data_IF_602705012160
#
_entry.id   IF_602705012160
#
_cell.length_a   1.000
_cell.length_b   1.000
_cell.length_c   1.000
_cell.angle_alpha   90.00
_cell.angle_beta   90.00
_cell.angle_gamma   90.00
#
_symmetry.space_group_name_H-M   'P 1'
#
loop_
_entity.id
_entity.type
_entity.pdbx_description
1 polymer ?
#
# COMPACT_ATOMS: atom_id res chain seq x y z
N UNK A 1 4.75 -113.27 34.46
CA UNK A 1 3.96 -113.08 34.02
C UNK A 1 3.28 -112.06 33.06
N UNK A 2 3.47 -111.43 32.28
CA UNK A 2 2.95 -110.52 32.17
C UNK A 2 1.29 -110.38 31.86
N UNK A 3 0.65 -110.07 32.64
CA UNK A 3 -0.90 -110.21 32.64
C UNK A 3 -1.33 -108.72 31.27
N UNK A 4 -1.84 -109.09 30.48
CA UNK A 4 -2.29 -108.53 29.36
C UNK A 4 -3.41 -107.72 29.69
N UNK A 5 -4.04 -106.75 30.21
CA UNK A 5 -5.46 -106.62 30.52
C UNK A 5 -5.96 -106.20 29.23
N UNK A 6 -6.75 -106.87 28.50
CA UNK A 6 -7.40 -106.35 27.60
C UNK A 6 -8.65 -105.66 27.23
N UNK A 7 -8.08 -104.23 26.98
CA UNK A 7 -9.28 -103.33 27.07
C UNK A 7 -10.35 -103.22 25.92
N UNK A 8 -11.43 -103.85 26.26
CA UNK A 8 -12.36 -104.40 25.30
C UNK A 8 -12.71 -102.81 24.27
N UNK A 9 -12.97 -103.05 23.36
CA UNK A 9 -12.40 -102.08 22.34
C UNK A 9 -13.91 -101.12 22.52
N UNK A 10 -14.68 -101.56 22.83
CA UNK A 10 -16.39 -100.74 23.48
C UNK A 10 -16.05 -100.03 24.57
N UNK A 11 -14.90 -100.61 25.20
CA UNK A 11 -14.71 -99.07 26.63
C UNK A 11 -13.68 -98.07 26.24
N UNK A 12 -12.67 -98.62 25.40
CA UNK A 12 -12.03 -97.24 24.74
C UNK A 12 -12.72 -96.74 23.86
N UNK A 13 -14.10 -96.85 23.14
CA UNK A 13 -14.73 -96.14 22.44
C UNK A 13 -15.67 -94.93 23.26
N UNK A 14 -15.86 -95.75 24.37
CA UNK A 14 -16.77 -94.99 25.28
C UNK A 14 -15.75 -94.45 25.92
N UNK A 15 -14.64 -94.30 26.47
CA UNK A 15 -13.59 -93.07 27.19
C UNK A 15 -13.67 -92.37 26.31
N UNK A 16 -13.21 -92.37 24.75
CA UNK A 16 -12.76 -91.56 23.79
C UNK A 16 -13.88 -90.38 23.33
N UNK A 17 -15.16 -91.02 23.22
CA UNK A 17 -16.49 -90.14 23.58
C UNK A 17 -16.75 -89.40 24.56
N UNK A 18 -16.31 -90.10 25.90
CA UNK A 18 -16.83 -89.22 27.08
C UNK A 18 -15.99 -87.75 27.11
N UNK A 19 -14.45 -88.29 26.88
CA UNK A 19 -13.39 -87.07 26.85
C UNK A 19 -14.28 -85.88 25.43
N UNK A 20 -14.32 -86.61 24.14
CA UNK A 20 -14.54 -85.49 23.40
C UNK A 20 -15.68 -85.00 23.45
N UNK A 21 -16.72 -85.56 24.35
CA UNK A 21 -18.29 -84.56 24.58
C UNK A 21 -17.68 -83.76 25.78
N UNK A 22 -16.94 -83.99 26.64
CA UNK A 22 -16.52 -82.88 27.62
C UNK A 22 -15.25 -82.17 27.30
N UNK A 23 -14.53 -82.07 26.06
CA UNK A 23 -13.70 -81.10 25.62
C UNK A 23 -15.03 -80.37 24.29
N UNK A 24 -15.90 -80.80 23.84
CA UNK A 24 -17.08 -80.31 23.27
C UNK A 24 -17.64 -79.35 24.04
N UNK A 25 -17.79 -79.55 25.50
CA UNK A 25 -18.94 -78.55 25.95
C UNK A 25 -17.60 -77.57 26.81
N UNK A 26 -16.81 -78.05 27.11
CA UNK A 26 -15.49 -76.96 27.44
C UNK A 26 -15.74 -75.84 26.43
N UNK A 27 -15.10 -76.45 25.38
CA UNK A 27 -15.05 -75.63 24.03
C UNK A 27 -16.64 -74.47 24.16
N UNK A 28 -17.71 -74.95 24.15
CA UNK A 28 -18.87 -74.30 23.91
C UNK A 28 -19.17 -73.35 25.46
N UNK A 29 -18.49 -73.93 26.71
CA UNK A 29 -18.56 -73.31 27.33
C UNK A 29 -17.56 -71.87 27.31
N UNK A 30 -16.45 -71.92 26.35
CA UNK A 30 -15.74 -70.77 26.18
C UNK A 30 -16.31 -70.08 25.17
N UNK A 31 -16.88 -70.26 24.44
CA UNK A 31 -17.58 -69.45 23.38
C UNK A 31 -18.48 -68.95 23.79
N UNK A 32 -19.46 -69.31 25.15
CA UNK A 32 -20.79 -68.51 25.84
C UNK A 32 -19.95 -67.71 27.03
N UNK A 33 -18.98 -67.60 26.67
CA UNK A 33 -18.44 -65.98 27.82
C UNK A 33 -18.42 -64.69 26.90
N UNK A 34 -19.75 -64.15 27.02
CA UNK A 34 -19.61 -62.97 26.80
C UNK A 34 -18.38 -62.10 27.41
N UNK A 35 -17.25 -61.95 26.37
CA UNK A 35 -16.71 -60.45 26.55
C UNK A 35 -17.54 -59.36 26.81
N UNK A 36 -17.66 -58.81 28.22
CA UNK A 36 -19.02 -57.52 28.45
C UNK A 36 -17.81 -56.28 28.46
N UNK A 37 -17.86 -56.31 27.48
CA UNK A 37 -17.31 -55.17 26.93
C UNK A 37 -18.12 -53.66 27.02
N UNK A 38 -19.00 -53.88 27.95
CA UNK A 38 -20.30 -53.21 28.43
C UNK A 38 -19.21 -51.78 28.84
N UNK A 39 -18.22 -52.14 30.01
CA UNK A 39 -17.69 -51.57 31.00
C UNK A 39 -16.42 -50.10 30.26
N UNK A 40 -16.42 -50.72 28.92
CA UNK A 40 -15.33 -49.93 27.87
C UNK A 40 -16.01 -48.76 27.05
N UNK A 41 -16.86 -48.83 26.73
CA UNK A 41 -18.04 -48.22 25.96
C UNK A 41 -18.86 -47.21 26.76
N UNK A 42 -18.98 -47.58 28.36
CA UNK A 42 -19.94 -46.36 29.07
C UNK A 42 -19.00 -45.09 28.84
N UNK A 43 -17.65 -44.89 29.04
CA UNK A 43 -16.82 -43.65 29.31
C UNK A 43 -16.57 -42.93 27.52
N UNK A 44 -16.30 -43.82 26.58
CA UNK A 44 -16.45 -42.99 25.54
C UNK A 44 -17.73 -42.71 24.74
N UNK A 45 -19.13 -43.24 25.30
CA UNK A 45 -20.73 -42.81 24.96
C UNK A 45 -20.84 -41.62 26.08
N UNK A 46 -20.35 -41.54 27.16
CA UNK A 46 -20.64 -40.15 27.96
C UNK A 46 -19.68 -39.22 27.42
N UNK A 47 -18.27 -39.29 27.20
CA UNK A 47 -17.56 -38.80 26.34
C UNK A 47 -18.51 -37.95 25.26
N UNK A 48 -19.01 -38.44 24.46
CA UNK A 48 -19.34 -38.01 22.93
C UNK A 48 -20.48 -37.91 23.10
N UNK A 49 -21.43 -37.79 24.37
CA UNK A 49 -22.78 -37.16 24.89
C UNK A 49 -22.29 -35.86 25.36
N UNK A 50 -21.23 -35.76 26.05
CA UNK A 50 -20.73 -34.32 26.80
C UNK A 50 -20.33 -33.58 25.17
N UNK A 51 -19.46 -33.93 24.88
CA UNK A 51 -18.67 -33.47 23.33
C UNK A 51 -20.28 -33.31 22.69
N UNK A 52 -21.14 -33.83 22.15
CA UNK A 52 -22.12 -33.71 21.38
C UNK A 52 -23.30 -32.49 21.60
N UNK A 53 -23.13 -32.09 23.70
CA UNK A 53 -23.42 -31.35 24.16
C UNK A 53 -22.89 -29.98 24.40
N UNK A 54 -21.32 -29.77 24.37
CA UNK A 54 -20.49 -29.02 24.10
C UNK A 54 -20.85 -28.31 22.93
N UNK A 55 -21.05 -29.26 21.70
CA UNK A 55 -21.18 -28.69 20.35
C UNK A 55 -22.36 -27.96 19.78
N UNK A 56 -23.37 -28.66 20.24
CA UNK A 56 -24.33 -27.76 20.43
C UNK A 56 -24.36 -26.65 20.84
N UNK A 57 -24.08 -26.64 22.14
CA UNK A 57 -23.85 -25.30 23.05
C UNK A 57 -22.87 -24.23 22.16
N UNK A 58 -21.62 -24.65 21.63
CA UNK A 58 -20.94 -23.65 21.11
C UNK A 58 -21.72 -23.54 19.47
N UNK A 59 -22.36 -24.24 18.36
CA UNK A 59 -23.81 -24.15 17.83
C UNK A 59 -24.38 -23.03 18.32
N UNK A 60 -25.23 -23.07 19.18
CA UNK A 60 -26.04 -22.25 20.15
C UNK A 60 -25.47 -20.59 20.63
N UNK A 61 -24.20 -20.76 20.78
CA UNK A 61 -23.23 -19.53 20.74
C UNK A 61 -23.27 -18.40 19.45
N UNK A 62 -22.31 -19.37 18.87
CA UNK A 62 -22.51 -18.83 17.01
C UNK A 62 -23.94 -18.75 16.98
N UNK A 63 -24.72 -19.72 16.73
CA UNK A 63 -26.00 -18.73 16.62
C UNK A 63 -26.58 -17.50 17.25
N UNK A 64 -26.30 -16.88 18.07
CA UNK A 64 -26.89 -16.33 18.69
C UNK A 64 -25.49 -15.08 18.53
N UNK A 65 -24.46 -15.21 18.38
CA UNK A 65 -23.38 -14.33 17.78
C UNK A 65 -24.12 -13.97 16.43
N UNK A 66 -24.39 -15.04 15.34
CA UNK A 66 -24.61 -14.54 14.47
C UNK A 66 -26.46 -13.89 14.31
N UNK A 67 -27.23 -13.80 15.51
CA UNK A 67 -28.39 -13.02 15.40
C UNK A 67 -28.34 -11.91 15.96
N UNK A 68 -27.37 -11.82 16.67
CA UNK A 68 -26.57 -10.15 17.17
C UNK A 68 -26.02 -9.69 16.19
N UNK A 69 -25.27 -10.37 15.31
CA UNK A 69 -24.87 -9.91 13.97
C UNK A 69 -24.98 -9.33 13.19
N UNK A 70 -26.88 -9.85 13.06
CA UNK A 70 -27.65 -9.33 12.32
C UNK A 70 -27.58 -7.63 11.96
N UNK A 71 -27.27 -7.23 11.00
CA UNK A 71 -27.20 -6.30 10.99
C UNK A 71 -28.34 -4.89 10.96
N UNK A 72 -28.31 -4.35 12.47
CA UNK A 72 -29.08 -3.02 12.04
C UNK A 72 -28.83 -2.18 11.18
N UNK A 73 -29.95 -2.40 9.80
CA UNK A 73 -29.71 -1.79 9.05
C UNK A 73 -29.03 0.15 8.91
N UNK A 74 -28.03 0.22 9.78
CA UNK A 74 -27.08 1.42 9.72
C UNK A 74 -27.19 1.76 8.18
N UNK A 75 -27.44 3.07 7.87
CA UNK A 75 -27.38 3.84 6.94
C UNK A 75 -25.39 3.17 6.28
N UNK A 76 -25.73 2.73 5.32
CA UNK A 76 -24.20 1.88 4.50
C UNK A 76 -23.38 3.70 4.67
N UNK A 77 -22.40 3.38 6.09
CA UNK A 77 -21.43 3.89 5.84
C UNK A 77 -20.95 4.32 4.55
N UNK A 78 -20.63 5.61 4.05
CA UNK A 78 -20.08 6.27 2.94
C UNK A 78 -18.99 5.41 2.56
N UNK A 79 -18.55 4.43 1.89
CA UNK A 79 -17.36 4.09 1.49
C UNK A 79 -16.33 4.93 1.28
N UNK A 80 -15.51 5.16 1.87
CA UNK A 80 -14.12 6.23 2.14
C UNK A 80 -13.77 6.18 0.67
N UNK A 81 -13.26 7.25 -0.20
CA UNK A 81 -13.33 7.38 -1.20
C UNK A 81 -12.02 7.03 -1.70
N UNK A 82 -11.62 6.40 -3.05
CA UNK A 82 -10.36 5.79 -2.97
C UNK A 82 -9.09 7.01 -3.56
N UNK A 83 -8.02 6.74 -3.77
CA UNK A 83 -7.29 8.00 -4.23
C UNK A 83 -6.38 7.25 -5.35
N UNK A 84 -6.50 7.66 -6.50
CA UNK A 84 -5.71 7.23 -7.30
C UNK A 84 -4.43 7.98 -7.37
N UNK A 85 -3.11 7.76 -6.97
CA UNK A 85 -2.18 8.45 -6.86
C UNK A 85 -1.31 8.06 -8.11
N UNK A 86 -1.04 8.65 -9.47
CA UNK A 86 -0.41 8.60 -10.73
C UNK A 86 0.95 9.02 -10.19
N UNK A 87 2.08 8.11 -10.77
CA UNK A 87 3.35 8.25 -10.66
C UNK A 87 3.79 8.10 -11.92
N UNK A 88 4.55 9.01 -12.18
CA UNK A 88 5.51 8.71 -13.45
C UNK A 88 6.91 8.71 -12.41
N UNK A 89 7.31 7.72 -13.53
CA UNK A 89 9.09 7.17 -12.63
C UNK A 89 9.71 6.77 -13.77
N UNK A 90 11.21 6.78 -13.54
CA UNK A 90 12.43 6.61 -14.96
C UNK A 90 13.38 5.94 -14.26
N UNK A 91 13.81 5.03 -15.02
CA UNK A 91 15.36 4.71 -14.41
C UNK A 91 16.35 5.93 -14.45
N UNK A 92 16.82 5.74 -13.01
CA UNK A 92 18.03 6.30 -12.49
C UNK A 92 18.82 5.85 -11.19
N UNK A 93 19.80 6.95 -11.23
CA UNK A 93 20.75 5.92 -9.38
C UNK A 93 19.59 5.65 -8.66
N UNK A 94 18.71 7.10 -8.47
CA UNK A 94 17.80 7.03 -6.78
C UNK A 94 16.37 6.31 -7.35
N UNK A 95 16.18 5.71 -8.38
CA UNK A 95 15.01 5.78 -8.53
C UNK A 95 14.45 4.31 -7.33
N UNK A 96 15.20 3.52 -7.36
CA UNK A 96 14.79 2.47 -6.19
C UNK A 96 14.46 3.38 -4.89
N UNK A 97 15.66 4.05 -3.98
CA UNK A 97 15.06 4.74 -3.29
C UNK A 97 14.19 5.64 -3.02
N UNK A 98 13.61 6.11 -4.05
CA UNK A 98 12.81 7.14 -4.31
C UNK A 98 11.13 6.70 -4.24
N UNK A 99 11.56 5.34 -4.84
CA UNK A 99 10.04 4.66 -5.01
C UNK A 99 9.51 3.83 -3.88
N UNK A 100 10.45 3.49 -2.94
CA UNK A 100 10.94 2.77 -1.85
C UNK A 100 10.36 3.99 -0.51
N UNK A 101 10.51 5.13 -0.44
CA UNK A 101 10.27 6.46 0.82
C UNK A 101 9.00 6.05 0.33
N UNK A 102 8.62 6.88 -1.03
CA UNK A 102 7.46 7.25 -1.33
C UNK A 102 6.42 6.03 -0.99
N UNK A 103 6.50 4.42 -1.62
CA UNK A 103 5.77 3.45 -0.76
C UNK A 103 5.62 3.03 0.38
N UNK A 104 6.27 3.68 1.21
CA UNK A 104 6.42 3.35 2.47
C UNK A 104 5.51 4.35 3.28
N UNK A 105 5.80 5.58 2.74
CA UNK A 105 4.54 6.60 3.16
C UNK A 105 2.90 6.54 2.66
N UNK A 106 2.60 5.88 1.04
CA UNK A 106 1.80 5.25 0.66
C UNK A 106 1.10 4.18 2.08
N UNK A 107 1.99 3.30 2.78
CA UNK A 107 1.62 2.34 2.86
C UNK A 107 0.20 2.74 4.30
N UNK A 108 1.01 4.29 4.89
CA UNK A 108 -0.35 4.52 5.61
C UNK A 108 -1.26 5.05 5.33
N UNK A 109 -1.63 5.63 3.83
CA UNK A 109 -2.82 5.75 3.10
C UNK A 109 -3.89 4.83 2.67
N UNK A 110 -5.02 4.75 3.78
CA UNK A 110 -6.02 3.74 3.43
C UNK A 110 -7.09 4.26 2.55
N UNK A 111 -7.05 2.97 1.82
CA UNK A 111 -7.91 3.32 0.23
C UNK A 111 -7.19 4.20 -0.56
N UNK A 112 -5.72 4.25 -1.01
CA UNK A 112 -4.81 4.55 -2.11
C UNK A 112 -5.03 3.33 -2.62
N UNK A 113 -4.58 3.80 -4.48
CA UNK A 113 -4.20 2.77 -5.29
C UNK A 113 -3.25 3.48 -6.04
N UNK A 114 -2.27 2.96 -6.68
CA UNK A 114 -0.59 3.34 -6.74
C UNK A 114 -0.80 3.20 -8.25
N UNK A 115 -0.99 4.13 -9.20
CA UNK A 115 -0.56 3.66 -10.80
C UNK A 115 1.02 4.31 -10.95
N UNK A 116 1.70 3.76 -10.56
CA UNK A 116 3.24 3.33 -11.29
C UNK A 116 3.50 2.96 -12.70
N UNK A 117 3.95 4.26 -13.38
CA UNK A 117 4.18 4.37 -15.08
C UNK A 117 5.39 4.80 -15.26
N UNK A 118 6.08 3.96 -15.98
CA UNK A 118 7.41 3.84 -16.04
C UNK A 118 7.50 4.84 -17.46
N UNK A 119 8.70 5.63 -17.55
CA UNK A 119 9.54 5.71 -18.92
C UNK A 119 9.97 5.27 -19.37
N UNK A 120 9.63 3.69 -19.80
CA UNK A 120 10.12 2.70 -20.60
C UNK A 120 9.36 2.41 -21.43
N UNK A 121 9.71 1.47 -22.62
CA UNK A 121 9.53 0.62 -23.38
C UNK A 121 8.77 -0.36 -22.85
N UNK A 122 9.01 -1.18 -21.59
CA UNK A 122 8.87 -2.21 -21.16
C UNK A 122 8.64 -2.17 -19.42
N UNK A 123 7.92 -2.74 -19.06
CA UNK A 123 7.98 -2.68 -17.34
C UNK A 123 8.91 -3.97 -16.55
N UNK A 124 10.04 -2.81 -16.05
CA UNK A 124 11.23 -3.06 -15.76
C UNK A 124 11.38 -3.93 -14.49
N UNK A 125 12.19 -5.07 -14.84
CA UNK A 125 12.18 -6.64 -13.30
C UNK A 125 12.43 -5.42 -11.51
N UNK A 126 13.08 -4.33 -11.59
CA UNK A 126 13.29 -3.74 -10.60
C UNK A 126 12.20 -2.85 -10.09
N UNK A 127 11.14 -1.93 -11.41
CA UNK A 127 9.73 -1.83 -10.26
C UNK A 127 8.58 -2.94 -10.45
N UNK A 128 8.40 -3.69 -10.90
CA UNK A 128 7.95 -5.06 -11.01
C UNK A 128 8.19 -5.47 -9.36
N UNK A 129 9.31 -6.01 -9.30
CA UNK A 129 9.72 -6.46 -7.47
C UNK A 129 9.31 -5.90 -6.70
N UNK A 130 9.71 -4.28 -6.72
CA UNK A 130 9.74 -3.27 -5.61
C UNK A 130 8.25 -3.00 -5.44
N UNK A 131 6.91 -3.29 -6.52
CA UNK A 131 5.87 -2.75 -6.50
C UNK A 131 5.47 -4.50 -5.78
N UNK A 132 5.48 -5.37 -6.06
CA UNK A 132 5.15 -7.01 -5.79
C UNK A 132 5.42 -6.72 -4.21
N UNK A 133 6.41 -6.26 -4.10
CA UNK A 133 7.02 -6.09 -2.36
C UNK A 133 6.51 -5.26 -1.89
N UNK A 134 6.09 -4.24 -2.31
CA UNK A 134 4.89 -2.85 -1.48
C UNK A 134 4.39 -3.14 -0.49
N UNK A 135 3.58 -4.13 -0.53
CA UNK A 135 2.49 -4.30 -0.04
C UNK A 135 1.24 -3.55 -0.62
N UNK A 136 1.15 -2.76 -0.93
CA UNK A 136 0.11 -1.28 -1.70
C UNK A 136 -0.22 -2.18 -2.95
N UNK A 137 -1.80 -1.73 -3.32
CA UNK A 137 -2.90 -1.73 -4.16
C UNK A 137 -2.52 -1.45 -5.07
N UNK A 138 -1.79 -1.63 -6.27
CA UNK A 138 -1.48 -0.76 -7.25
C UNK A 138 -1.55 -1.34 -8.69
N UNK A 139 -1.13 -0.45 -9.77
CA UNK A 139 -1.44 -0.92 -11.01
C UNK A 139 0.13 -0.36 -11.87
N UNK A 140 0.55 -1.09 -12.56
CA UNK A 140 2.01 -1.25 -12.98
C UNK A 140 1.89 -1.01 -14.61
N UNK A 141 2.03 0.34 -14.94
CA UNK A 141 2.02 0.58 -16.34
C UNK A 141 3.59 1.24 -17.28
N UNK A 142 3.58 1.13 -18.30
CA UNK A 142 4.57 1.78 -18.56
C UNK A 142 4.01 2.60 -20.37
N UNK A 143 5.00 3.64 -20.62
CA UNK A 143 4.73 4.01 -21.40
C UNK A 143 6.24 5.22 -22.20
N UNK A 144 6.82 4.99 -22.95
CA UNK A 144 7.80 5.93 -23.16
C UNK A 144 8.19 7.25 -23.66
N UNK A 145 8.49 8.28 -23.47
CA UNK A 145 8.34 9.46 -24.20
C UNK A 145 9.45 9.53 -25.45
N UNK A 146 9.02 10.20 -26.41
CA UNK A 146 9.27 10.24 -27.56
C UNK A 146 10.85 10.45 -27.34
N UNK A 147 11.75 10.63 -28.05
CA UNK A 147 13.45 10.44 -27.98
C UNK A 147 13.87 12.00 -28.14
N UNK A 148 12.78 12.95 -29.01
CA UNK A 148 12.42 14.23 -29.26
C UNK A 148 12.02 14.90 -28.43
N UNK A 149 11.57 14.42 -26.92
CA UNK A 149 10.83 15.15 -25.88
C UNK A 149 11.61 14.75 -24.70
N UNK A 150 12.75 13.89 -24.88
CA UNK A 150 13.18 13.32 -23.72
C UNK A 150 14.45 14.77 -23.62
N UNK A 151 15.19 15.14 -22.27
CA UNK A 151 15.62 15.88 -22.40
C UNK A 151 17.53 15.26 -22.50
N UNK A 152 18.48 15.92 -23.35
CA UNK A 152 19.62 15.88 -23.46
C UNK A 152 20.55 15.49 -22.61
N UNK A 153 21.78 15.08 -22.47
CA UNK A 153 22.72 14.93 -21.62
C UNK A 153 23.07 16.68 -21.67
N UNK A 154 23.05 17.14 -20.90
CA UNK A 154 23.56 18.81 -20.25
C UNK A 154 22.49 19.80 -20.45
N UNK A 155 21.20 19.38 -20.90
CA UNK A 155 19.90 20.15 -21.18
C UNK A 155 19.24 20.75 -19.81
N UNK A 156 19.15 21.88 -18.97
CA UNK A 156 18.66 22.53 -18.14
C UNK A 156 17.42 21.53 -17.87
N UNK A 157 17.72 20.59 -16.60
CA UNK A 157 16.34 20.03 -16.10
C UNK A 157 14.58 20.65 -16.45
N UNK A 158 14.65 21.96 -16.47
CA UNK A 158 13.65 22.86 -17.08
C UNK A 158 13.18 23.01 -18.17
N UNK A 159 13.81 22.32 -18.71
CA UNK A 159 14.18 22.73 -20.92
C UNK A 159 12.74 22.41 -21.63
N UNK A 160 12.28 21.10 -20.95
CA UNK A 160 11.43 20.03 -21.98
C UNK A 160 10.61 19.36 -20.38
N UNK A 161 8.99 19.65 -20.28
CA UNK A 161 8.16 18.90 -19.55
C UNK A 161 8.58 17.73 -19.28
N UNK A 162 8.84 16.74 -18.42
CA UNK A 162 8.86 15.60 -18.14
C UNK A 162 7.49 14.42 -17.34
N UNK A 163 7.52 13.53 -18.02
CA UNK A 163 6.21 12.87 -17.17
C UNK A 163 4.94 12.77 -17.64
N UNK A 164 5.08 13.20 -19.34
CA UNK A 164 3.45 14.07 -19.49
C UNK A 164 2.50 12.63 -20.74
N UNK A 165 3.92 11.66 -21.04
CA UNK A 165 3.08 10.91 -21.61
C UNK A 165 2.58 9.56 -20.64
N UNK A 166 3.09 9.34 -19.53
CA UNK A 166 3.37 8.58 -18.02
C UNK A 166 1.55 9.23 -17.27
N UNK A 167 1.41 10.43 -17.36
CA UNK A 167 0.43 10.70 -16.64
C UNK A 167 -0.82 10.68 -17.35
N UNK A 168 -0.66 10.89 -18.96
CA UNK A 168 -1.91 10.81 -19.49
C UNK A 168 -2.23 9.19 -19.78
N UNK A 169 -1.13 8.25 -19.84
CA UNK A 169 -1.00 6.84 -19.56
C UNK A 169 -2.26 6.96 -18.75
N UNK A 170 -1.56 7.45 -17.46
CA UNK A 170 -2.36 6.85 -16.21
C UNK A 170 -3.95 7.29 -16.02
N UNK A 171 -4.42 8.40 -16.41
CA UNK A 171 -5.40 9.34 -16.97
C UNK A 171 -6.13 8.19 -18.09
N UNK A 172 -5.90 7.66 -19.15
CA UNK A 172 -5.71 6.11 -20.14
C UNK A 172 -6.61 5.28 -19.38
N UNK A 173 -5.69 4.88 -18.54
CA UNK A 173 -6.16 3.71 -17.86
C UNK A 173 -7.26 4.11 -17.29
N UNK A 174 -7.27 4.76 -16.18
CA UNK A 174 -8.45 4.97 -15.14
C UNK A 174 -9.95 5.50 -15.75
N UNK A 175 -9.82 5.78 -17.30
CA UNK A 175 -11.13 5.96 -18.27
C UNK A 175 -11.41 4.40 -18.83
N UNK A 176 -10.21 3.69 -18.88
CA UNK A 176 -11.10 2.46 -19.42
C UNK A 176 -11.49 1.57 -18.57
N UNK A 177 -10.51 1.44 -17.24
CA UNK A 177 -10.75 0.29 -16.08
C UNK A 177 -12.28 0.95 -15.38
N UNK A 178 -12.16 2.13 -15.26
CA UNK A 178 -13.59 2.37 -14.50
C UNK A 178 -14.33 2.75 -14.69
N UNK A 179 -14.60 2.65 -15.92
CA UNK A 179 -15.83 2.86 -17.07
C UNK A 179 -16.61 1.88 -17.15
N UNK A 180 -15.22 0.87 -17.41
CA UNK A 180 -15.65 -0.70 -17.78
C UNK A 180 -17.04 -1.31 -16.48
N UNK A 181 -16.28 -0.64 -15.07
CA UNK A 181 -17.01 -1.23 -14.33
C UNK A 181 -18.30 -0.89 -13.67
N UNK A 182 -18.74 -2.28 -13.29
CA UNK A 182 -20.42 -1.74 -12.97
C UNK A 182 -20.91 -0.60 -12.16
N UNK A 183 -21.67 0.10 -12.03
CA UNK A 183 -21.54 1.14 -11.39
C UNK A 183 -20.45 2.96 -11.70
N UNK A 184 -19.90 2.40 -12.58
CA UNK A 184 -18.33 3.20 -12.61
C UNK A 184 -19.01 4.84 -12.75
N UNK A 185 -20.24 5.70 -13.56
CA UNK A 185 -20.80 6.77 -13.06
C UNK A 185 -20.66 6.92 -11.47
N UNK A 186 -20.76 6.38 -10.86
CA UNK A 186 -21.20 6.89 -8.74
C UNK A 186 -19.99 6.61 -8.02
N UNK A 187 -18.82 5.81 -8.96
CA UNK A 187 -17.76 5.78 -7.78
C UNK A 187 -16.96 7.04 -7.46
N UNK A 188 -16.74 7.22 -6.05
CA UNK A 188 -16.64 7.96 -5.52
C UNK A 188 -14.89 7.50 -5.14
N UNK A 189 -13.87 8.47 -5.94
CA UNK A 189 -12.73 8.47 -5.89
C UNK A 189 -12.04 9.92 -6.40
N UNK A 190 -10.78 10.62 -6.03
CA UNK A 190 -10.31 11.47 -6.62
C UNK A 190 -8.59 10.72 -7.26
N UNK A 191 -8.27 11.76 -7.76
CA UNK A 191 -6.62 11.48 -9.09
C UNK A 191 -5.52 12.44 -8.47
N UNK A 192 -4.72 11.75 -7.93
CA UNK A 192 -3.67 13.17 -7.95
C UNK A 192 -2.30 12.54 -8.11
N UNK A 193 -1.50 13.56 -8.63
CA UNK A 193 -0.53 13.40 -9.47
C UNK A 193 0.52 13.65 -8.94
N UNK A 194 1.53 12.76 -8.34
CA UNK A 194 2.50 12.83 -7.44
C UNK A 194 3.88 12.07 -7.96
N UNK A 195 4.69 12.63 -8.78
CA UNK A 195 6.42 12.76 -8.51
C UNK A 195 7.03 11.88 -7.79
N UNK A 196 7.66 11.02 -8.10
CA UNK A 196 8.39 10.02 -7.13
C UNK A 196 9.26 10.39 -6.47
N UNK A 197 10.31 12.22 -6.63
CA UNK A 197 10.92 12.64 -5.67
C UNK A 197 10.26 13.78 -5.18
N UNK A 198 9.38 13.41 -4.80
CA UNK A 198 8.52 14.72 -3.92
C UNK A 198 8.27 14.20 -2.04
N UNK A 199 7.70 15.28 -1.45
CA UNK A 199 7.85 14.83 -0.17
C UNK A 199 6.61 15.01 0.31
N UNK A 200 5.93 13.85 1.13
CA UNK A 200 4.10 14.10 0.90
C UNK A 200 3.77 14.10 2.46
N UNK A 201 3.02 14.40 3.23
CA UNK A 201 2.77 14.58 4.44
C UNK A 201 1.05 13.51 4.36
N UNK A 202 1.15 12.80 4.89
CA UNK A 202 -0.20 11.77 5.34
C UNK A 202 -1.28 13.03 5.36
N UNK A 203 -1.39 13.88 6.20
CA UNK A 203 -2.58 14.82 6.30
C UNK A 203 -3.03 15.08 4.86
N UNK A 204 -2.36 15.21 3.73
CA UNK A 204 -2.92 16.05 2.50
C UNK A 204 -3.71 14.54 1.91
N UNK A 205 -3.31 13.57 2.30
CA UNK A 205 -4.21 12.78 1.57
C UNK A 205 -6.00 12.27 2.17
N UNK A 206 -5.66 13.24 3.66
CA UNK A 206 -6.53 13.23 4.27
C UNK A 206 -7.59 14.45 3.48
N UNK A 207 -7.08 15.38 3.31
CA UNK A 207 -7.09 16.70 2.89
C UNK A 207 -8.03 16.77 1.12
N UNK A 208 -7.52 16.14 0.15
CA UNK A 208 -7.82 15.89 -1.32
C UNK A 208 -9.16 14.89 -1.07
N UNK A 209 -8.97 14.09 -0.05
CA UNK A 209 -10.17 12.60 -0.17
C UNK A 209 -11.49 13.47 -0.12
N UNK A 210 -11.91 14.46 0.26
CA UNK A 210 -13.43 15.21 -0.04
C UNK A 210 -13.37 15.70 -1.23
N UNK A 211 -12.48 15.69 -2.35
CA UNK A 211 -12.32 16.58 -3.21
C UNK A 211 -13.51 15.81 -4.32
N UNK A 212 -14.29 17.41 -4.84
CA UNK A 212 -15.69 16.92 -5.60
C UNK A 212 -15.27 17.85 -7.18
N UNK A 213 -15.19 18.72 -7.17
CA UNK A 213 -14.11 19.00 -8.25
C UNK A 213 -12.49 19.22 -8.17
N UNK A 214 -12.12 20.20 -8.05
CA UNK A 214 -10.88 20.24 -7.88
C UNK A 214 -10.64 20.95 -6.79
N UNK A 215 -9.51 20.55 -6.17
CA UNK A 215 -9.12 20.55 -4.54
C UNK A 215 -7.70 21.45 -5.09
N UNK A 216 -7.08 22.71 -4.26
CA UNK A 216 -5.48 22.84 -4.40
C UNK A 216 -5.31 23.63 -3.22
N UNK A 217 -4.04 23.09 -3.26
CA UNK A 217 -3.24 24.03 -1.88
C UNK A 217 -1.80 24.04 -1.84
N UNK A 218 -1.27 24.97 -1.17
CA UNK A 218 0.09 25.36 -1.04
C UNK A 218 1.20 23.93 -0.92
N UNK A 219 2.33 24.61 -2.05
CA UNK A 219 3.41 23.58 -2.11
C UNK A 219 4.62 23.88 -1.90
N UNK A 220 5.51 23.35 -1.44
CA UNK A 220 6.93 24.28 -0.49
C UNK A 220 7.25 24.24 -1.88
N UNK A 221 9.15 24.34 -1.64
CA UNK A 221 10.27 24.46 -2.41
C UNK A 221 10.28 24.52 -3.90
N UNK A 222 9.15 25.30 -4.65
CA UNK A 222 8.37 25.30 -5.74
C UNK A 222 8.69 26.88 -6.47
N UNK A 223 8.78 27.20 -7.56
CA UNK A 223 8.52 28.32 -8.28
C UNK A 223 10.16 29.06 -8.21
N UNK A 224 11.36 28.26 -7.67
CA UNK A 224 12.45 29.52 -6.75
C UNK A 224 12.18 29.97 -5.52
N UNK A 225 10.71 30.08 -5.07
CA UNK A 225 9.62 30.20 -4.02
C UNK A 225 10.51 29.14 -2.73
N UNK A 226 9.93 30.02 -1.55
CA UNK A 226 10.24 28.84 -0.07
C UNK A 226 8.54 27.93 -0.08
N UNK A 227 7.56 28.87 -0.75
CA UNK A 227 6.60 28.01 -1.27
C UNK A 227 5.60 28.43 -2.37
N UNK A 228 4.57 28.10 -2.88
CA UNK A 228 3.75 28.80 -3.85
C UNK A 228 2.15 28.23 -3.55
N UNK A 229 1.27 29.46 -3.50
CA UNK A 229 -0.18 28.77 -2.75
C UNK A 229 -0.93 29.40 -3.52
N UNK A 230 -2.33 28.92 -3.77
CA UNK A 230 -3.58 29.81 -3.73
C UNK A 230 -3.93 30.23 -2.64
N UNK A 231 -4.34 31.87 -2.55
CA UNK A 231 -4.92 32.99 -2.20
C UNK A 231 -6.13 33.15 -1.82
N UNK A 232 -6.91 32.98 -0.87
CA UNK A 232 -8.09 32.42 -0.98
C UNK A 232 -9.04 34.21 -0.27
N UNK A 233 -9.94 34.38 -0.45
CA UNK A 233 -11.11 35.45 -0.10
C UNK A 233 -12.05 34.63 0.39
N UNK A 234 -12.61 34.92 1.18
CA UNK A 234 -14.21 34.06 1.31
C UNK A 234 -14.55 33.06 1.22
N UNK A 235 -13.68 32.04 1.35
CA UNK A 235 -13.82 30.73 1.02
C UNK A 235 -13.28 30.08 -0.32
N UNK A 236 -13.35 31.21 -1.30
CA UNK A 236 -13.16 31.43 -2.53
C UNK A 236 -11.40 31.38 -2.96
N UNK A 237 -10.90 30.92 -3.95
CA UNK A 237 -9.66 31.21 -4.76
C UNK A 237 -9.51 32.65 -5.75
N UNK A 238 -8.94 33.47 -5.24
CA UNK A 238 -9.29 34.53 -6.21
C UNK A 238 -8.26 35.40 -6.93
N UNK A 239 -7.06 34.40 -6.42
CA UNK A 239 -5.65 34.57 -7.40
C UNK A 239 -4.65 33.69 -6.84
N UNK A 240 -3.19 33.83 -7.06
CA UNK A 240 -2.09 32.78 -6.69
C UNK A 240 -0.83 33.48 -6.54
N UNK A 241 -0.11 33.26 -5.45
CA UNK A 241 0.76 33.54 -4.91
C UNK A 241 2.34 32.77 -5.50
N UNK A 242 2.70 33.25 -6.42
CA UNK A 242 3.79 32.04 -7.49
C UNK A 242 4.90 33.53 -7.81
N UNK A 243 6.10 33.01 -8.08
CA UNK A 243 7.27 34.20 -8.44
C UNK A 243 7.20 34.04 -9.84
N UNK A 244 6.93 32.46 -10.31
CA UNK A 244 7.05 32.55 -11.86
C UNK A 244 5.47 32.53 -12.65
N UNK A 245 5.91 33.36 -13.57
CA UNK A 245 4.76 33.17 -15.32
C UNK A 245 3.56 33.06 -13.62
N UNK A 246 2.60 34.57 -13.28
CA UNK A 246 1.69 35.03 -12.67
C UNK A 246 0.18 35.35 -13.51
N UNK A 247 0.89 35.25 -14.71
CA UNK A 247 -0.27 35.63 -15.98
C UNK A 247 -0.88 34.32 -16.31
N UNK A 248 -0.49 32.83 -16.03
CA UNK A 248 -0.63 31.30 -16.41
C UNK A 248 -2.55 31.28 -15.85
N UNK A 249 -3.24 30.61 -16.33
CA UNK A 249 -4.88 30.51 -16.25
C UNK A 249 -4.59 29.84 -14.35
N UNK A 250 -4.10 28.68 -14.57
CA UNK A 250 -3.65 27.98 -13.18
C UNK A 250 -2.69 28.08 -13.05
N UNK A 251 -1.57 28.90 -12.43
CA UNK A 251 -0.55 29.01 -11.72
C UNK A 251 0.01 28.42 -10.42
N UNK A 252 0.00 26.99 -10.60
CA UNK A 252 -0.11 26.18 -9.54
C UNK A 252 0.70 24.69 -10.31
N UNK A 253 1.96 24.49 -8.60
CA UNK A 253 2.66 23.24 -9.40
C UNK A 253 1.80 21.98 -9.30
N UNK A 254 2.37 20.99 -10.05
CA UNK A 254 2.04 19.23 -10.13
C UNK A 254 0.83 18.76 -9.46
N UNK A 255 1.91 19.03 -8.06
CA UNK A 255 1.88 18.47 -7.09
C UNK A 255 0.66 18.98 -5.98
N UNK A 256 -0.03 20.58 -6.29
CA UNK A 256 -1.14 21.25 -5.69
C UNK A 256 -1.72 21.33 -5.64
N UNK A 257 -2.44 20.08 -6.51
CA UNK A 257 -4.05 20.10 -6.89
C UNK A 257 -4.24 18.26 -7.11
N UNK A 258 -5.43 18.47 -6.80
CA UNK A 258 -6.43 16.52 -7.15
C UNK A 258 -7.66 17.18 -7.56
N UNK A 259 -7.86 15.88 -8.53
CA UNK A 259 -9.15 16.18 -9.02
C UNK A 259 -9.98 14.92 -8.67
N UNK A 260 -11.60 15.37 -8.71
CA UNK A 260 -12.74 13.96 -8.50
C UNK A 260 -12.47 13.22 -10.12
N UNK A 261 -12.46 12.20 -9.40
CA UNK A 261 -12.55 11.09 -10.77
C UNK A 261 -13.58 11.37 -11.39
N UNK A 262 -14.63 11.50 -10.80
CA UNK A 262 -15.95 11.59 -11.55
C UNK A 262 -15.67 12.48 -12.78
N UNK A 263 -14.91 13.59 -12.50
CA UNK A 263 -14.71 15.00 -12.93
C UNK A 263 -13.58 14.28 -14.27
N UNK A 264 -12.29 13.94 -14.04
CA UNK A 264 -11.68 12.90 -15.16
C UNK A 264 -12.25 12.17 -16.03
N UNK A 265 -13.48 11.32 -15.20
CA UNK A 265 -14.56 9.86 -16.49
C UNK A 265 -15.27 11.14 -17.26
N UNK A 266 -15.56 12.08 -16.62
CA UNK A 266 -16.91 12.84 -17.82
C UNK A 266 -16.27 13.79 -18.76
N UNK A 267 -14.73 14.25 -18.64
CA UNK A 267 -14.14 14.98 -19.42
C UNK A 267 -13.05 13.94 -20.27
N UNK A 268 -13.44 13.54 -21.13
CA UNK A 268 -12.66 12.48 -21.32
C UNK A 268 -11.36 13.08 -22.52
N UNK A 269 -11.26 13.81 -23.30
CA UNK A 269 -10.52 14.44 -23.69
C UNK A 269 -9.44 15.29 -22.73
N UNK A 270 -9.90 15.46 -21.88
CA UNK A 270 -8.76 16.82 -20.95
C UNK A 270 -7.47 15.87 -20.36
N UNK A 271 -6.51 16.08 -21.55
CA UNK A 271 -5.06 15.76 -20.85
C UNK A 271 -4.10 16.73 -20.80
N UNK A 272 -3.14 16.27 -20.40
CA UNK A 272 -1.54 17.19 -19.98
C UNK A 272 -1.06 17.35 -21.41
N UNK A 273 -0.88 18.65 -22.56
CA UNK A 273 -0.57 19.19 -23.20
C UNK A 273 1.07 18.95 -23.27
N UNK A 274 1.52 18.00 -24.30
CA UNK A 274 2.55 17.94 -24.13
C UNK A 274 3.99 19.34 -25.23
N UNK A 275 2.91 19.73 -25.51
CA UNK A 275 3.33 20.97 -26.46
C UNK A 275 3.24 22.37 -25.89
N UNK A 276 2.62 21.95 -25.16
CA UNK A 276 2.12 23.21 -23.82
C UNK A 276 3.46 24.02 -23.84
N UNK A 277 3.53 26.00 -23.99
CA UNK A 277 4.62 26.32 -23.26
C UNK A 277 4.60 25.87 -22.23
N UNK A 278 6.29 26.10 -22.21
CA UNK A 278 6.88 25.72 -20.61
C UNK A 278 5.87 26.45 -19.49
N UNK A 279 5.92 25.70 -18.58
CA UNK A 279 4.55 26.41 -17.70
C UNK A 279 3.69 25.77 -17.33
N UNK A 280 2.72 26.05 -18.78
CA UNK A 280 1.55 25.84 -18.90
C UNK A 280 1.11 24.56 -18.41
N UNK A 281 1.96 23.21 -18.26
CA UNK A 281 1.52 22.11 -18.37
C UNK A 281 0.04 21.50 -17.80
N UNK A 282 0.59 21.94 -16.23
CA UNK A 282 -0.71 22.23 -15.34
C UNK A 282 -1.96 22.59 -16.01
N UNK A 283 -2.01 23.66 -16.39
CA UNK A 283 -3.25 25.30 -16.91
C UNK A 283 -3.64 24.07 -18.28
N UNK A 284 -3.23 23.78 -19.24
CA UNK A 284 -3.47 22.67 -19.92
C UNK A 284 -4.29 21.69 -19.97
N UNK A 285 -4.26 21.31 -19.00
CA UNK A 285 -5.17 19.86 -17.97
C UNK A 285 -6.30 20.27 -17.35
N UNK A 286 -6.11 21.33 -16.76
CA UNK A 286 -7.32 22.04 -15.50
C UNK A 286 -8.45 23.22 -16.32
N UNK A 287 -7.70 23.79 -17.44
CA UNK A 287 -8.34 24.15 -18.10
C UNK A 287 -9.73 23.23 -18.63
N UNK A 288 -9.48 21.85 -19.23
CA UNK A 288 -10.44 21.37 -19.50
C UNK A 288 -11.34 20.84 -18.53
N UNK A 289 -11.03 21.02 -17.34
CA UNK A 289 -12.53 20.86 -16.56
C UNK A 289 -12.59 21.40 -15.30
N UNK A 290 -12.08 22.69 -15.18
CA UNK A 290 -12.80 23.97 -13.87
C UNK A 290 -12.39 24.94 -14.59
N UNK A 291 -13.20 26.35 -13.99
CA UNK A 291 -12.53 27.49 -13.83
C UNK A 291 -11.79 27.58 -12.18
N UNK A 292 -11.35 28.79 -12.00
CA UNK A 292 -10.79 28.94 -11.26
C UNK A 292 -12.05 29.25 -9.41
N UNK A 293 -13.55 29.78 -10.37
CA UNK A 293 -14.01 30.03 -9.08
C UNK A 293 -15.11 28.82 -8.61
N UNK A 294 -14.64 27.27 -9.20
CA UNK A 294 -15.17 26.28 -8.78
C UNK A 294 -13.57 25.54 -8.24
N UNK A 295 -12.51 26.01 -7.88
CA UNK A 295 -11.72 25.39 -6.84
C UNK A 295 -11.67 25.09 -5.68
N UNK A 296 -11.32 24.23 -4.91
CA UNK A 296 -11.93 23.49 -3.36
C UNK A 296 -10.55 24.10 -2.82
N UNK A 297 -10.78 25.35 -2.38
CA UNK A 297 -8.75 25.40 -1.23
C UNK A 297 -9.17 24.43 -0.14
N UNK A 298 -7.93 23.95 0.32
CA UNK A 298 -7.60 22.98 1.26
C UNK A 298 -6.52 23.53 2.38
N UNK A 299 -6.01 22.98 2.85
CA UNK A 299 -4.66 22.76 4.03
C UNK A 299 -5.16 24.53 4.54
N UNK A 300 -5.96 24.21 5.33
CA UNK A 300 -6.58 25.66 6.37
C UNK A 300 -6.29 26.49 5.34
N UNK A 301 -7.32 26.90 4.46
CA UNK A 301 -7.73 27.59 3.49
C UNK A 301 -6.05 28.36 2.86
N UNK A 302 -5.67 26.88 2.30
CA UNK A 302 -4.33 27.64 1.72
C UNK A 302 -3.40 28.29 2.77
N UNK A 303 -3.39 27.63 3.93
CA UNK A 303 -2.26 28.64 5.12
C UNK A 303 -1.43 27.60 5.18
N UNK A 304 -1.49 26.20 5.34
CA UNK A 304 -0.51 25.33 5.84
C UNK A 304 0.04 24.84 4.35
N UNK A 305 1.66 24.30 4.28
CA UNK A 305 2.12 23.54 3.86
C UNK A 305 2.28 21.96 3.98
N UNK A 306 1.79 21.06 3.10
CA UNK A 306 1.60 19.45 3.24
C UNK A 306 2.53 19.06 2.23
N UNK A 307 3.04 19.10 1.09
CA UNK A 307 3.71 19.06 -0.09
C UNK A 307 4.86 19.58 -0.37
N UNK A 308 6.10 19.04 -0.49
CA UNK A 308 7.20 19.61 -0.98
C UNK A 308 7.42 19.19 -2.20
N UNK A 309 8.10 19.73 -3.25
CA UNK A 309 9.04 19.31 -4.31
C UNK A 309 10.20 19.26 -4.06
N UNK A 310 11.00 17.69 -4.48
CA UNK A 310 11.88 17.29 -4.46
C UNK A 310 13.02 17.98 -5.21
N UNK A 311 14.17 18.28 -4.68
CA UNK A 311 15.15 19.06 -5.05
C UNK A 311 15.88 17.78 -5.74
N UNK A 312 15.94 17.34 -7.05
CA UNK A 312 17.27 16.38 -7.51
C UNK A 312 18.14 17.17 -7.41
N UNK A 313 19.23 16.24 -6.96
CA UNK A 313 20.49 16.39 -6.64
C UNK A 313 21.36 15.52 -7.70
N UNK A 314 21.79 16.14 -8.87
CA UNK A 314 22.69 15.61 -9.86
C UNK A 314 23.56 15.02 -9.25
N UNK A 315 23.80 13.66 -9.29
CA UNK A 315 24.48 12.56 -8.46
C UNK A 315 25.64 12.80 -9.51
N UNK A 316 26.49 13.68 -9.58
CA UNK A 316 27.69 13.47 -11.05
C UNK A 316 28.35 12.39 -10.19
N UNK A 317 28.48 11.47 -10.66
CA UNK A 317 29.66 10.75 -10.42
C UNK A 317 31.10 11.59 -11.16
N UNK A 318 31.22 11.95 -10.51
CA UNK A 318 33.11 12.47 -10.95
C UNK A 318 33.91 11.09 -11.27
N UNK A 319 33.92 10.65 -12.66
CA UNK A 319 35.27 10.14 -13.40
C UNK A 319 36.23 10.30 -12.79
N UNK A 320 37.22 10.59 -11.45
CA UNK A 320 38.17 10.47 -11.41
C UNK A 320 39.07 9.19 -10.80
N UNK A 321 38.63 8.44 -11.81
CA UNK A 321 39.41 6.73 -11.71
C UNK A 321 40.21 6.48 -13.00
N UNK A 322 40.61 7.19 -13.41
CA UNK A 322 41.74 6.94 -14.81
C UNK A 322 43.10 8.06 -14.89
N UNK A 323 43.55 8.50 -13.85
CA UNK A 323 44.59 9.14 -13.65
C UNK A 323 45.35 8.93 -11.88
N UNK A 324 45.35 7.44 -11.68
CA UNK A 324 46.37 7.19 -10.11
C UNK A 324 46.86 6.07 -10.81
N UNK A 325 47.91 5.45 -11.42
CA UNK A 325 49.09 4.32 -11.89
C UNK A 325 49.61 4.79 -10.55
N UNK A 326 49.90 3.60 -9.91
CA UNK A 326 50.98 3.40 -8.48
C UNK A 326 50.66 3.96 -7.33
N UNK A 327 50.31 3.43 -6.55
CA UNK A 327 50.78 2.78 -5.11
C UNK A 327 49.99 2.68 -3.99
N UNK A 328 50.33 1.37 -3.49
CA UNK A 328 50.24 1.51 -2.18
C UNK A 328 48.72 0.39 -1.15
N UNK A 329 48.65 -0.23 -0.64
CA UNK A 329 48.09 -1.15 0.24
C UNK A 329 47.20 -0.30 0.73
N UNK A 330 46.37 -0.65 1.03
CA UNK A 330 45.23 -0.28 2.60
C UNK A 330 43.57 -0.93 2.33
N UNK A 331 43.72 -1.55 3.06
CA UNK A 331 42.05 -1.91 2.98
C UNK A 331 41.02 -0.87 3.70
N UNK A 332 40.45 -0.14 3.60
CA UNK A 332 39.83 0.07 4.11
C UNK A 332 38.06 1.32 3.65
N UNK A 333 37.21 0.34 4.16
CA UNK A 333 35.93 0.68 3.94
C UNK A 333 35.87 1.86 5.09
N UNK A 334 35.21 3.10 4.28
CA UNK A 334 34.67 4.15 5.07
C UNK A 334 32.82 4.27 4.75
N UNK A 335 32.68 4.44 5.89
CA UNK A 335 31.20 5.04 6.07
C UNK A 335 30.91 6.26 5.77
N UNK A 336 29.93 6.79 5.25
CA UNK A 336 29.49 8.19 5.22
C UNK A 336 28.33 8.58 6.11
N UNK A 337 29.20 8.68 7.15
CA UNK A 337 28.26 9.17 8.00
C UNK A 337 28.41 10.67 8.03
N UNK A 338 27.95 12.14 8.23
CA UNK A 338 28.56 13.25 7.70
C UNK A 338 28.89 13.88 9.35
N UNK A 339 29.76 14.82 9.35
CA UNK A 339 30.47 15.60 9.91
C UNK A 339 29.58 16.89 10.65
N UNK A 340 28.90 16.41 11.46
CA UNK A 340 28.50 17.85 12.27
C UNK A 340 29.71 18.50 12.59
N UNK A 341 29.75 19.97 11.98
CA UNK A 341 30.32 20.52 12.79
C UNK A 341 29.70 21.29 13.72
N UNK A 342 30.47 21.69 15.27
CA UNK A 342 30.00 21.81 16.56
C UNK A 342 30.65 23.26 16.12
N UNK A 343 29.75 24.22 15.92
CA UNK A 343 30.41 25.80 16.15
C UNK A 343 29.82 26.44 16.95
N UNK A 344 30.83 26.73 18.17
CA UNK A 344 31.36 27.27 19.62
C UNK A 344 30.94 28.77 19.34
N UNK A 345 30.36 29.43 20.27
CA UNK A 345 30.06 30.77 20.35
C UNK A 345 29.26 31.01 21.19
N UNK A 346 30.16 31.55 22.73
CA UNK A 346 30.04 32.24 23.58
C UNK A 346 28.83 32.61 24.53
N UNK A 347 28.30 31.90 25.57
CA UNK A 347 28.26 32.21 26.95
C UNK A 347 28.17 33.31 27.52
N UNK A 348 26.90 34.00 27.42
CA UNK A 348 27.16 35.78 28.17
C UNK A 348 26.70 35.23 29.85
N UNK A 349 27.01 35.16 30.83
CA UNK A 349 26.77 34.38 32.25
C UNK A 349 25.72 35.70 32.62
N UNK A 350 24.41 35.83 32.97
CA UNK A 350 23.66 36.51 33.65
C UNK A 350 23.72 36.46 35.49
N UNK A 351 24.51 36.88 35.88
CA UNK A 351 24.56 36.89 37.93
C UNK A 351 23.49 37.84 38.39
N UNK A 352 22.65 36.69 38.70
CA UNK A 352 21.77 36.67 39.70
C UNK A 352 22.05 37.12 41.38
N UNK A 353 22.03 37.84 41.78
CA UNK A 353 22.45 38.67 42.85
C UNK A 353 21.62 38.15 44.05
N UNK A 354 21.88 37.39 44.69
CA UNK A 354 20.72 36.78 45.85
C UNK A 354 20.87 37.88 47.10
N UNK A 355 19.97 38.97 47.12
CA UNK A 355 20.35 39.73 48.84
C UNK A 355 19.10 39.66 50.03
N UNK A 356 19.65 38.75 50.58
CA UNK A 356 19.62 38.94 52.04
C UNK A 356 20.19 39.54 52.87
N UNK A 357 19.43 40.49 53.78
CA UNK A 357 20.31 40.83 55.19
C UNK A 357 18.85 41.58 55.89
N UNK A 358 18.95 40.94 56.96
CA UNK A 358 18.32 41.41 58.53
C UNK A 358 16.92 41.97 58.15
#
# INVERSE_FOLDING_TARGET
MATRMKLKLKTVFLLYFMVSLLGLIYALMQLGQRCDCTEHDFPKDRTISRLRGELHRLQEEMRKFEVTKQPQKQPAKPSLPTIFVITPTYARLVQKAELTRMSQTFLHVPRLHWILVEDSPHKTPLVTDLLMKSGLTYTHLHMPTAKDRKLQEGDPSWLKPRGVEQRNEGLRWLREDRRAQPGGDNQQGVVYFADDDNTYSLQLFEEMRSTQRVSVWPVGLVGGMKYERPVVEGGKVVRFHTGWRPSRPFPIDMAGFAVSLKLVLANPEACFDGEAPMGLLESSFLQGLVTMDELEPKADNCTKVRVCAGVAHTDRETEDEERGGAAGSGTGFRPCCGGLRETHAHQHTLTHTCAHSV
#
